data_IF_195377821883
#
_entry.id   IF_195377821883
#
_cell.length_a   1.000
_cell.length_b   1.000
_cell.length_c   1.000
_cell.angle_alpha   90.00
_cell.angle_beta   90.00
_cell.angle_gamma   90.00
#
_symmetry.space_group_name_H-M   'P 1'
#
loop_
_entity.id
_entity.type
_entity.pdbx_description
1 polymer ?
#
# COMPACT_ATOMS: atom_id res chain seq x y z
N UNK A 1 20.91 7.35 32.03
CA UNK A 1 22.75 7.16 32.49
C UNK A 1 22.68 5.26 32.27
N UNK A 2 22.00 4.88 33.25
CA UNK A 2 22.30 3.36 33.99
C UNK A 2 21.52 2.46 32.30
N UNK A 3 20.37 3.06 32.05
CA UNK A 3 20.12 1.95 30.66
C UNK A 3 21.11 2.05 29.55
N UNK A 4 21.33 3.58 28.91
CA UNK A 4 22.93 3.67 28.68
C UNK A 4 23.84 2.81 28.44
N UNK A 5 24.67 2.40 29.72
CA UNK A 5 25.74 1.96 30.22
C UNK A 5 24.96 -0.03 29.88
N UNK A 6 23.98 -0.17 30.22
CA UNK A 6 23.20 -1.64 29.94
C UNK A 6 23.44 -1.74 28.38
N UNK A 7 23.06 -0.74 27.63
CA UNK A 7 22.62 -0.90 26.01
C UNK A 7 24.03 -0.88 25.46
N UNK A 8 24.71 0.13 26.41
CA UNK A 8 26.47 -0.12 25.19
C UNK A 8 27.40 -1.32 26.05
N UNK A 9 26.98 -2.20 26.84
CA UNK A 9 27.10 -3.09 27.26
C UNK A 9 27.20 -3.98 26.47
N UNK A 10 25.79 -4.93 26.21
CA UNK A 10 25.41 -5.69 25.60
C UNK A 10 25.41 -5.35 24.11
N UNK A 11 25.86 -4.41 23.57
CA UNK A 11 26.38 -4.22 22.59
C UNK A 11 27.92 -4.34 22.52
N UNK A 12 28.50 -4.72 22.99
CA UNK A 12 29.88 -4.79 23.19
C UNK A 12 30.10 -6.29 23.12
N UNK A 13 28.70 -7.63 24.04
CA UNK A 13 29.36 -8.76 23.78
C UNK A 13 28.84 -9.74 22.75
N UNK A 14 28.41 -9.17 21.83
CA UNK A 14 28.38 -10.22 20.49
C UNK A 14 26.56 -10.51 20.75
N UNK A 15 25.90 -9.93 21.65
CA UNK A 15 24.51 -10.52 21.96
C UNK A 15 23.44 -9.47 20.98
N UNK A 16 23.80 -9.46 19.85
CA UNK A 16 23.41 -8.76 19.09
C UNK A 16 21.53 -8.73 19.11
N UNK A 17 21.01 -10.30 19.14
CA UNK A 17 19.83 -10.36 19.57
C UNK A 17 19.20 -9.79 20.87
N UNK A 18 19.51 -10.38 22.14
CA UNK A 18 19.15 -9.14 23.39
C UNK A 18 19.11 -8.03 23.29
N UNK A 19 20.27 -6.81 22.57
CA UNK A 19 20.09 -6.10 22.48
C UNK A 19 18.83 -5.56 21.53
N UNK A 20 18.70 -6.02 20.50
CA UNK A 20 17.43 -5.88 19.62
C UNK A 20 16.17 -5.78 20.36
N UNK A 21 16.32 -6.75 21.02
CA UNK A 21 14.84 -7.23 22.19
C UNK A 21 14.80 -6.29 22.74
N UNK A 22 16.04 -5.69 23.55
CA UNK A 22 15.78 -4.36 24.81
C UNK A 22 15.52 -3.71 24.25
N UNK A 23 16.00 -3.16 22.99
CA UNK A 23 15.45 -1.70 22.61
C UNK A 23 14.39 -1.60 22.26
N UNK A 24 13.62 -2.87 21.30
CA UNK A 24 12.45 -2.91 20.71
C UNK A 24 11.31 -2.55 21.73
N UNK A 25 11.62 -3.17 23.26
CA UNK A 25 10.57 -3.75 24.44
C UNK A 25 10.75 -2.49 24.76
N UNK A 26 11.73 -1.55 25.19
CA UNK A 26 11.80 -0.15 25.63
C UNK A 26 11.63 1.26 24.45
N UNK A 27 11.16 1.09 23.53
CA UNK A 27 11.04 1.89 22.33
C UNK A 27 9.57 2.17 22.36
N UNK A 28 8.63 0.85 22.51
CA UNK A 28 7.46 0.53 22.52
C UNK A 28 6.76 1.40 23.70
N UNK A 29 7.39 1.94 24.70
CA UNK A 29 6.79 2.85 25.80
C UNK A 29 8.14 3.99 26.02
N UNK A 30 9.15 4.47 25.42
CA UNK A 30 9.70 5.52 25.12
C UNK A 30 10.66 5.83 23.63
N UNK A 31 9.92 5.91 22.55
CA UNK A 31 10.20 6.65 21.65
C UNK A 31 11.65 7.01 21.23
N UNK A 32 11.88 8.23 22.18
CA UNK A 32 13.22 8.67 22.21
C UNK A 32 14.42 8.29 22.39
N UNK A 33 14.12 6.88 22.94
CA UNK A 33 15.97 6.21 23.77
C UNK A 33 16.53 6.04 22.45
N UNK A 34 15.34 6.08 20.79
CA UNK A 34 16.64 5.59 20.18
C UNK A 34 16.93 7.05 18.85
N UNK A 35 18.21 7.10 19.83
CA UNK A 35 18.86 8.41 19.39
C UNK A 35 19.71 8.41 17.90
N UNK A 36 19.94 9.14 17.43
CA UNK A 36 21.39 8.70 16.10
C UNK A 36 22.04 7.58 16.21
N UNK A 37 23.06 7.28 17.25
CA UNK A 37 23.63 6.06 17.89
C UNK A 37 23.40 4.80 17.65
N UNK A 38 22.07 4.90 18.78
CA UNK A 38 21.23 3.65 18.51
C UNK A 38 20.76 3.18 17.19
N UNK A 39 20.41 4.20 16.33
CA UNK A 39 19.51 3.58 14.95
C UNK A 39 20.57 3.22 14.09
N UNK A 40 22.04 3.63 14.13
CA UNK A 40 23.10 3.66 13.13
C UNK A 40 23.66 1.99 13.76
N UNK A 41 23.43 2.10 15.15
CA UNK A 41 23.35 0.31 15.36
C UNK A 41 22.99 -0.70 14.90
N UNK A 42 21.73 -0.62 15.21
CA UNK A 42 20.85 -0.96 14.72
C UNK A 42 20.68 -1.23 13.18
N UNK A 43 21.06 -0.53 12.18
CA UNK A 43 21.09 -0.13 10.68
C UNK A 43 22.49 -1.60 10.55
N UNK A 44 23.47 -0.97 10.86
CA UNK A 44 24.70 -1.79 10.99
C UNK A 44 24.31 -3.33 11.54
N UNK A 45 23.66 -3.36 12.32
CA UNK A 45 23.36 -5.31 12.61
C UNK A 45 22.35 -5.70 12.02
N UNK A 46 21.59 -4.93 10.86
CA UNK A 46 20.26 -5.83 10.48
C UNK A 46 20.93 -6.52 9.14
N UNK A 47 22.26 -6.44 8.89
CA UNK A 47 22.74 -7.67 7.70
C UNK A 47 22.68 -8.54 8.68
N UNK A 48 23.09 -9.32 9.87
CA UNK A 48 23.21 -10.04 10.45
C UNK A 48 22.08 -10.80 11.23
N UNK A 49 21.20 -10.03 11.47
CA UNK A 49 19.74 -10.65 11.48
C UNK A 49 18.79 -10.84 11.01
N UNK A 50 18.36 -12.40 11.56
CA UNK A 50 17.19 -13.11 10.65
C UNK A 50 16.10 -13.31 11.55
N UNK A 51 15.24 -13.55 10.98
CA UNK A 51 13.31 -14.10 11.34
C UNK A 51 13.20 -13.15 12.60
N UNK A 52 12.64 -13.16 13.51
CA UNK A 52 11.55 -12.57 14.41
C UNK A 52 12.12 -11.10 14.79
N UNK A 53 14.13 -11.54 14.84
CA UNK A 53 15.11 -10.42 15.49
C UNK A 53 14.96 -9.02 14.61
N UNK A 54 14.89 -9.10 13.30
CA UNK A 54 15.02 -8.23 11.76
C UNK A 54 13.89 -7.47 12.02
N UNK A 55 12.43 -8.43 12.29
CA UNK A 55 11.16 -7.70 12.35
C UNK A 55 11.49 -6.70 13.53
N UNK A 56 12.17 -7.33 14.64
CA UNK A 56 12.12 -6.48 16.03
C UNK A 56 13.26 -4.99 15.96
N UNK A 57 13.88 -5.34 14.77
CA UNK A 57 15.07 -4.65 14.68
C UNK A 57 14.37 -3.18 13.59
N UNK A 58 13.50 -3.62 12.72
CA UNK A 58 12.40 -2.92 11.75
C UNK A 58 11.50 -2.01 12.67
N UNK A 59 11.03 -2.44 13.01
CA UNK A 59 9.65 -2.02 14.20
C UNK A 59 10.49 -0.84 15.35
N UNK A 60 11.35 -1.42 15.57
CA UNK A 60 12.16 -0.29 16.69
C UNK A 60 12.24 1.09 15.57
N UNK A 61 12.98 0.88 14.72
CA UNK A 61 13.25 2.10 13.86
C UNK A 61 11.64 2.71 13.75
N UNK A 62 10.60 2.92 13.39
CA UNK A 62 9.62 3.35 12.65
C UNK A 62 9.24 4.26 13.65
N UNK A 63 9.19 5.09 14.91
CA UNK A 63 8.99 6.44 15.83
C UNK A 63 9.56 7.14 15.34
N UNK A 64 11.01 6.70 14.88
CA UNK A 64 11.93 8.16 14.96
C UNK A 64 12.73 8.00 13.49
N UNK A 65 12.07 7.29 12.73
CA UNK A 65 13.22 7.42 11.54
C UNK A 65 12.87 8.68 10.74
N UNK A 66 11.49 9.09 10.55
CA UNK A 66 11.35 11.00 10.04
C UNK A 66 12.72 11.69 10.90
N UNK A 67 13.29 11.67 11.84
CA UNK A 67 13.99 12.81 12.45
C UNK A 67 15.58 12.64 12.08
N UNK A 68 15.54 11.28 10.51
CA UNK A 68 17.17 11.26 10.71
C UNK A 68 17.23 10.90 9.31
N UNK A 69 18.13 12.17 9.07
CA UNK A 69 18.28 13.24 7.61
C UNK A 69 18.77 11.94 6.25
N UNK A 70 19.47 10.63 6.46
CA UNK A 70 20.37 9.71 6.28
C UNK A 70 19.35 8.73 5.87
N UNK A 71 18.17 8.46 6.35
CA UNK A 71 17.44 7.45 6.47
C UNK A 71 17.49 6.48 5.46
N UNK A 72 17.22 6.63 4.51
CA UNK A 72 16.99 6.10 3.39
C UNK A 72 18.31 5.67 2.65
N UNK A 73 19.50 6.62 2.63
CA UNK A 73 20.73 6.12 2.38
C UNK A 73 21.28 4.60 3.30
N UNK A 74 21.14 4.71 4.14
CA UNK A 74 21.60 3.81 5.29
C UNK A 74 20.98 2.63 5.10
N UNK A 75 19.04 2.67 5.23
CA UNK A 75 18.69 1.57 4.63
C UNK A 75 18.62 0.94 3.41
N UNK A 76 18.50 1.77 2.54
CA UNK A 76 19.64 1.18 1.75
C UNK A 76 20.60 0.51 1.17
N UNK A 77 21.77 1.16 2.00
CA UNK A 77 23.34 0.20 2.20
C UNK A 77 22.78 -1.10 3.28
N UNK A 78 22.07 -0.96 3.94
CA UNK A 78 21.58 -2.55 5.07
C UNK A 78 20.66 -3.59 4.29
N UNK A 79 20.61 -3.11 2.47
CA UNK A 79 19.47 -4.05 2.00
C UNK A 79 18.34 -3.95 2.15
N UNK A 80 17.77 -2.89 2.13
CA UNK A 80 16.17 -2.87 2.41
C UNK A 80 15.12 -3.15 1.25
N UNK A 81 15.86 -3.10 -0.33
CA UNK A 81 14.99 -3.18 -1.24
C UNK A 81 15.09 -4.73 -1.46
N UNK A 82 16.37 -5.52 -0.95
CA UNK A 82 16.34 -7.20 -1.03
C UNK A 82 15.22 -7.54 -0.19
N UNK A 83 14.82 -6.94 0.95
CA UNK A 83 13.90 -7.61 1.76
C UNK A 83 12.43 -7.29 1.20
N UNK A 84 12.24 -6.09 0.48
CA UNK A 84 11.06 -6.16 -0.64
C UNK A 84 10.88 -7.31 -1.47
N UNK A 85 11.84 -7.32 -1.90
CA UNK A 85 11.86 -9.18 -3.12
C UNK A 85 11.25 -9.86 -2.31
N UNK A 86 11.97 -10.09 -1.15
CA UNK A 86 11.82 -11.56 -0.40
C UNK A 86 10.39 -11.71 -0.02
N UNK A 87 10.01 -13.46 -0.13
CA UNK A 87 8.77 -14.31 -0.13
C UNK A 87 8.85 -13.73 1.10
N UNK A 88 9.49 -13.19 2.16
CA UNK A 88 9.11 -13.12 4.19
C UNK A 88 8.39 -12.01 4.11
N UNK A 89 6.61 -12.49 4.07
CA UNK A 89 6.16 -11.59 4.33
C UNK A 89 5.82 -10.61 5.68
N UNK A 90 5.99 -11.26 6.43
CA UNK A 90 6.27 -11.01 7.76
C UNK A 90 7.21 -9.63 7.95
N UNK A 91 8.80 -9.88 7.74
CA UNK A 91 9.42 -8.84 7.49
C UNK A 91 9.43 -8.02 6.50
N UNK A 92 8.96 -8.37 5.09
CA UNK A 92 8.53 -7.22 4.26
C UNK A 92 7.30 -6.43 4.54
N UNK A 93 5.98 -6.36 5.56
CA UNK A 93 5.15 -5.92 5.79
C UNK A 93 5.96 -4.80 6.70
N UNK A 94 6.44 -5.48 7.79
CA UNK A 94 7.34 -3.94 8.79
C UNK A 94 8.18 -3.02 7.96
N UNK A 95 8.87 -3.37 6.60
CA UNK A 95 9.81 -2.97 5.86
C UNK A 95 8.75 -1.80 5.03
N UNK A 96 8.02 -1.82 4.88
CA UNK A 96 6.79 -1.50 3.69
C UNK A 96 6.30 -0.60 4.56
N UNK A 97 5.89 -0.71 6.00
CA UNK A 97 5.90 0.47 7.20
C UNK A 97 5.98 1.36 7.26
N UNK A 98 7.87 1.20 7.63
CA UNK A 98 8.81 1.91 7.40
C UNK A 98 8.88 3.01 6.47
N UNK A 99 8.70 2.28 5.17
CA UNK A 99 8.80 2.87 4.16
C UNK A 99 7.77 4.21 3.82
N UNK A 100 6.53 3.27 3.93
CA UNK A 100 5.33 4.32 3.72
C UNK A 100 5.61 5.44 4.69
N UNK A 101 6.76 5.61 5.81
CA UNK A 101 6.77 6.93 6.81
C UNK A 101 7.52 7.61 6.09
N UNK A 102 8.32 7.30 5.91
CA UNK A 102 9.78 7.99 4.73
C UNK A 102 9.78 8.18 3.87
N UNK A 103 7.81 8.02 2.76
CA UNK A 103 8.08 8.75 1.75
C UNK A 103 8.19 10.23 1.58
N UNK A 104 7.72 10.94 2.08
CA UNK A 104 7.87 12.43 2.04
C UNK A 104 8.96 12.91 2.14
N UNK A 105 10.05 12.33 2.59
CA UNK A 105 11.53 12.72 2.58
C UNK A 105 12.63 12.18 1.53
N UNK A 106 11.96 11.32 0.72
CA UNK A 106 12.86 10.27 -0.38
C UNK A 106 12.33 11.28 -1.62
N UNK A 107 13.75 11.71 -2.53
CA UNK A 107 14.04 12.44 -3.78
C UNK A 107 13.14 11.18 -4.77
N UNK A 108 13.01 12.32 -5.72
CA UNK A 108 12.41 11.69 -6.77
C UNK A 108 12.82 10.12 -7.60
N UNK A 109 14.22 10.18 -7.88
CA UNK A 109 14.81 9.22 -8.11
C UNK A 109 14.86 7.96 -6.90
N UNK A 110 14.84 7.94 -5.97
CA UNK A 110 14.77 6.96 -5.01
C UNK A 110 13.70 6.55 -5.07
N UNK A 111 12.30 7.19 -4.99
CA UNK A 111 10.89 6.57 -4.91
C UNK A 111 10.73 5.74 -6.36
N UNK A 112 11.37 6.63 -7.55
CA UNK A 112 11.09 5.20 -8.40
C UNK A 112 12.00 4.06 -8.77
N UNK A 113 13.28 3.80 -7.91
CA UNK A 113 13.91 2.85 -7.59
C UNK A 113 13.44 1.63 -6.72
N UNK A 114 12.21 2.67 -5.48
CA UNK A 114 11.45 1.68 -5.06
C UNK A 114 10.42 1.00 -5.68
N UNK A 115 9.36 2.17 -6.46
CA UNK A 115 8.57 1.79 -7.50
C UNK A 115 8.65 0.50 -8.38
N UNK A 116 10.37 0.46 -8.55
CA UNK A 116 10.22 -0.92 -9.50
C UNK A 116 10.53 -2.34 -8.79
N UNK A 117 10.33 -1.83 -7.46
CA UNK A 117 11.16 -3.26 -6.23
C UNK A 117 9.30 -3.90 -5.75
N UNK A 118 9.06 -2.82 -6.27
CA UNK A 118 6.90 -3.06 -5.35
C UNK A 118 6.77 -4.20 -6.01
N UNK A 119 6.02 -5.21 -5.13
CA UNK A 119 5.25 -6.33 -5.56
C UNK A 119 4.00 -6.55 -5.31
N UNK A 120 2.29 -6.87 -5.81
CA UNK A 120 1.20 -6.80 -5.56
C UNK A 120 0.84 -7.90 -5.00
N UNK A 121 1.88 -8.84 -4.31
CA UNK A 121 2.08 -9.99 -4.22
C UNK A 121 1.81 -10.16 -2.45
N UNK A 122 0.86 -10.90 -1.51
CA UNK A 122 1.63 -11.21 -0.14
C UNK A 122 0.10 -11.32 0.55
N UNK A 123 0.11 -11.75 1.70
CA UNK A 123 -0.93 -11.66 2.80
C UNK A 123 -1.19 -9.89 2.64
N UNK A 124 -2.77 -9.88 3.01
CA UNK A 124 -3.35 -8.71 3.48
C UNK A 124 -2.78 -7.63 3.59
N UNK A 125 -1.83 -7.77 4.85
CA UNK A 125 -1.28 -6.44 5.09
C UNK A 125 0.11 -6.08 4.35
N UNK A 126 0.27 -6.50 3.97
CA UNK A 126 1.70 -6.50 2.52
C UNK A 126 0.96 -5.48 1.61
N UNK A 127 -0.05 -6.54 0.95
CA UNK A 127 -1.10 -5.65 0.02
C UNK A 127 -1.68 -4.54 0.85
N UNK A 128 -2.13 -4.07 1.52
CA UNK A 128 -2.44 -3.06 2.27
C UNK A 128 -1.38 -2.19 2.03
N UNK A 129 -0.03 -2.24 2.18
CA UNK A 129 0.80 -0.89 2.75
C UNK A 129 1.52 -0.82 1.35
N UNK A 130 1.70 -1.65 1.01
CA UNK A 130 2.29 -1.49 -0.92
C UNK A 130 0.67 -0.58 -1.50
N UNK A 131 -0.54 -0.89 -1.60
CA UNK A 131 -1.11 -0.33 -2.31
C UNK A 131 -1.38 1.23 -1.57
N UNK A 132 -1.31 1.61 -0.49
CA UNK A 132 -0.93 3.06 0.41
C UNK A 132 0.26 3.72 -0.10
N UNK A 133 1.40 2.85 -0.35
CA UNK A 133 2.39 3.81 -0.76
C UNK A 133 2.52 4.16 -2.40
N UNK A 134 1.72 3.17 -2.95
CA UNK A 134 1.47 3.39 -4.74
C UNK A 134 0.49 4.52 -4.73
N UNK A 135 -0.66 4.40 -3.98
CA UNK A 135 -1.34 5.55 -3.97
C UNK A 135 -0.65 7.01 -3.63
N UNK A 136 -0.17 7.09 -2.60
CA UNK A 136 0.90 8.50 -2.34
C UNK A 136 1.87 8.71 -3.95
N UNK A 137 2.88 7.54 -4.04
CA UNK A 137 3.54 8.03 -5.27
C UNK A 137 3.19 8.49 -6.18
N UNK A 138 1.74 7.85 -7.01
CA UNK A 138 0.76 8.29 -7.67
C UNK A 138 0.10 9.61 -7.94
N UNK A 139 -0.24 9.88 -7.09
CA UNK A 139 -0.37 11.64 -6.48
C UNK A 139 0.70 12.60 -6.21
N UNK A 140 1.97 12.26 -5.71
CA UNK A 140 3.20 12.82 -6.10
C UNK A 140 3.46 12.57 -7.80
N UNK A 141 3.55 11.89 -8.53
CA UNK A 141 4.27 12.06 -9.89
C UNK A 141 3.16 12.81 -10.67
N UNK A 142 2.34 12.19 -10.44
CA UNK A 142 0.58 13.37 -11.51
C UNK A 142 1.55 14.60 -10.75
N UNK A 143 1.56 15.17 -9.34
CA UNK A 143 1.38 16.63 -9.42
C UNK A 143 2.59 17.25 -9.81
N UNK A 144 3.57 16.13 -10.05
CA UNK A 144 5.27 16.89 -10.40
C UNK A 144 5.26 17.00 -12.09
N UNK A 145 4.48 15.95 -12.60
CA UNK A 145 4.39 15.82 -13.90
C UNK A 145 3.55 17.19 -14.59
N UNK A 146 2.12 17.44 -13.88
CA UNK A 146 1.77 18.35 -14.19
C UNK A 146 2.42 19.67 -13.46
N UNK A 147 3.34 20.00 -12.44
CA UNK A 147 4.11 21.22 -12.77
C UNK A 147 5.23 21.06 -13.43
N UNK A 148 5.83 20.35 -14.28
CA UNK A 148 7.15 19.73 -15.40
C UNK A 148 6.16 20.40 -16.56
N UNK A 149 5.26 19.97 -17.15
CA UNK A 149 4.35 20.64 -17.86
C UNK A 149 4.37 21.83 -18.50
N UNK A 150 4.77 22.42 -17.47
CA UNK A 150 4.39 24.25 -17.17
C UNK A 150 5.83 24.73 -17.56
N UNK A 151 7.21 23.80 -17.51
CA UNK A 151 8.37 24.47 -17.77
C UNK A 151 9.00 23.43 -18.72
N UNK A 152 8.28 23.01 -20.10
CA UNK A 152 8.83 22.72 -21.47
C UNK A 152 9.77 21.21 -21.18
N UNK A 153 10.07 20.38 -20.08
CA UNK A 153 10.71 19.41 -20.60
C UNK A 153 9.79 17.99 -18.96
N UNK A 154 9.43 17.67 -20.16
CA UNK A 154 9.05 16.01 -19.19
C UNK A 154 10.14 15.22 -19.48
N UNK A 155 10.69 14.88 -18.47
CA UNK A 155 11.94 13.81 -18.25
C UNK A 155 11.31 12.53 -18.83
N UNK A 156 11.90 11.69 -19.51
CA UNK A 156 11.95 10.19 -19.93
C UNK A 156 11.09 9.06 -19.22
N UNK A 157 11.86 10.03 -17.66
CA UNK A 157 12.33 8.86 -16.07
C UNK A 157 11.02 9.61 -15.58
N UNK A 158 10.40 10.44 -15.63
CA UNK A 158 8.90 10.81 -15.11
C UNK A 158 8.14 10.00 -15.76
N UNK A 159 7.83 9.89 -16.89
CA UNK A 159 6.93 8.94 -17.66
C UNK A 159 6.88 7.62 -16.86
N UNK A 160 8.32 7.12 -17.36
CA UNK A 160 8.04 5.64 -16.57
C UNK A 160 7.75 5.23 -15.36
N UNK A 161 8.59 6.44 -14.69
CA UNK A 161 7.99 6.28 -13.01
C UNK A 161 6.26 6.22 -12.99
N UNK A 162 5.39 7.14 -13.45
CA UNK A 162 4.72 7.34 -13.92
C UNK A 162 3.76 6.13 -14.01
N UNK A 163 4.12 5.52 -15.65
CA UNK A 163 3.35 4.22 -16.15
C UNK A 163 4.00 3.00 -14.73
N UNK A 164 4.50 2.73 -14.73
CA UNK A 164 4.94 1.53 -13.36
C UNK A 164 4.22 1.58 -11.86
N UNK A 165 3.93 2.53 -11.71
CA UNK A 165 2.96 3.13 -10.30
C UNK A 165 1.63 2.87 -10.98
N UNK A 166 1.33 3.36 -11.75
CA UNK A 166 -0.09 2.76 -12.64
C UNK A 166 0.07 1.84 -12.77
N UNK A 167 0.61 0.79 -13.25
CA UNK A 167 0.69 -0.66 -13.65
C UNK A 167 0.37 -1.31 -12.17
N UNK A 168 1.47 -1.23 -11.11
CA UNK A 168 0.69 -1.53 -10.00
C UNK A 168 -0.60 -1.29 -9.56
N UNK A 169 -1.62 0.03 -9.27
CA UNK A 169 -2.06 0.19 -9.27
C UNK A 169 -3.99 -0.59 -9.85
N UNK A 170 -3.44 -0.41 -11.11
CA UNK A 170 -3.94 -1.26 -12.16
C UNK A 170 -4.32 -2.97 -11.70
N UNK A 171 -3.43 -3.30 -11.85
CA UNK A 171 -3.18 -4.78 -10.82
C UNK A 171 -3.90 -5.15 -9.05
N UNK A 172 -3.43 -3.82 -8.35
CA UNK A 172 -5.17 -4.21 -7.54
C UNK A 172 -6.34 -4.26 -7.57
N UNK A 173 -6.52 -3.13 -8.74
CA UNK A 173 -8.10 -3.37 -9.22
C UNK A 173 -8.21 -4.86 -9.59
N UNK A 174 -7.64 -5.76 -9.70
CA UNK A 174 -7.84 -7.49 -10.32
C UNK A 174 -7.48 -8.20 -8.78
N UNK A 175 -7.36 -7.37 -7.35
CA UNK A 175 -7.17 -8.17 -6.38
C UNK A 175 -8.27 -9.12 -5.84
N UNK A 176 -7.83 -10.44 -5.36
CA UNK A 176 -8.84 -11.42 -4.95
C UNK A 176 -9.33 -11.26 -3.49
N UNK A 177 -8.71 -9.67 -2.95
CA UNK A 177 -8.72 -9.24 -1.31
C UNK A 177 -9.90 -8.55 -1.88
N UNK A 178 -11.12 -8.13 -1.80
CA UNK A 178 -12.37 -7.29 -1.79
C UNK A 178 -11.74 -6.41 -1.25
N UNK A 179 -11.19 -6.03 0.45
CA UNK A 179 -10.94 -4.76 0.92
C UNK A 179 -9.82 -4.08 0.01
N UNK A 180 -8.83 -4.79 -0.18
CA UNK A 180 -7.87 -3.99 -1.38
C UNK A 180 -8.84 -3.67 -2.85
N UNK A 181 -9.00 -4.49 -3.19
CA UNK A 181 -9.81 -4.46 -4.61
C UNK A 181 -11.11 -2.82 -4.07
N UNK A 182 -11.92 -2.88 -3.13
CA UNK A 182 -12.59 -1.74 -3.30
C UNK A 182 -12.32 -0.60 -2.82
N UNK A 183 -10.97 -0.76 -1.87
CA UNK A 183 -9.80 0.39 -1.53
C UNK A 183 -9.02 1.15 -2.64
N UNK A 184 -8.70 0.03 -3.37
CA UNK A 184 -8.17 0.89 -4.88
C UNK A 184 -9.00 1.41 -5.39
N UNK A 185 -10.43 1.04 -5.96
CA UNK A 185 -11.51 1.18 -6.83
C UNK A 185 -11.52 2.63 -5.70
N UNK A 186 -12.02 2.96 -4.83
CA UNK A 186 -12.46 4.44 -4.40
C UNK A 186 -11.02 5.61 -4.47
N UNK A 187 -9.94 4.73 -4.47
CA UNK A 187 -8.92 6.15 -5.03
C UNK A 187 -9.21 6.56 -6.28
N UNK A 188 -9.39 5.59 -7.35
CA UNK A 188 -9.46 5.94 -8.70
C UNK A 188 -10.53 7.20 -9.03
N UNK A 189 -11.48 6.25 -8.17
CA UNK A 189 -13.32 7.31 -8.07
C UNK A 189 -13.37 8.61 -7.99
N UNK A 190 -11.98 9.44 -7.11
CA UNK A 190 -11.96 10.34 -6.55
C UNK A 190 -12.24 11.31 -7.92
N UNK A 191 -12.58 12.40 -7.45
CA UNK A 191 -13.12 13.21 -8.77
C UNK A 191 -11.60 14.16 -9.21
N UNK A 192 -10.56 14.32 -8.92
CA UNK A 192 -9.20 14.36 -8.92
C UNK A 192 -8.47 13.59 -10.12
N UNK A 193 -8.79 12.27 -10.19
CA UNK A 193 -8.04 11.23 -11.02
C UNK A 193 -9.46 11.36 -12.36
N UNK A 194 -10.83 11.08 -12.37
CA UNK A 194 -11.75 10.59 -12.76
C UNK A 194 -12.88 11.98 -12.61
N UNK A 195 -13.06 12.07 -13.98
CA UNK A 195 -13.54 13.04 -14.41
C UNK A 195 -15.52 12.99 -14.17
N UNK A 196 -16.05 14.21 -13.74
CA UNK A 196 -17.32 13.52 -12.92
C UNK A 196 -18.35 12.95 -14.29
N UNK A 197 -17.81 14.09 -15.63
CA UNK A 197 -18.65 13.83 -16.94
C UNK A 197 -18.48 12.38 -17.30
N UNK A 198 -19.67 11.44 -17.83
CA UNK A 198 -19.82 10.15 -18.50
C UNK A 198 -19.12 10.00 -19.44
N UNK A 199 -19.25 11.03 -20.15
CA UNK A 199 -17.92 10.68 -21.48
C UNK A 199 -16.35 10.75 -21.64
N UNK A 200 -16.27 11.91 -20.13
CA UNK A 200 -14.72 12.37 -20.15
C UNK A 200 -14.34 10.54 -19.03
N UNK A 201 -15.43 10.62 -18.24
CA UNK A 201 -14.53 8.91 -17.62
C UNK A 201 -14.63 8.16 -18.40
N UNK A 202 -15.73 7.85 -19.72
CA UNK A 202 -15.40 7.14 -20.62
C UNK A 202 -14.09 7.20 -21.31
N UNK A 203 -13.83 7.91 -21.47
CA UNK A 203 -12.11 8.71 -22.21
C UNK A 203 -10.84 8.32 -21.58
N UNK A 204 -10.81 8.87 -20.13
CA UNK A 204 -10.36 8.55 -19.16
C UNK A 204 -10.08 7.12 -18.69
N UNK A 205 -11.06 6.20 -18.82
CA UNK A 205 -10.83 4.73 -18.76
C UNK A 205 -10.15 3.84 -19.36
N UNK A 206 -10.39 4.19 -21.17
CA UNK A 206 -9.73 3.60 -21.72
C UNK A 206 -8.23 4.43 -21.85
N UNK A 207 -8.34 5.45 -21.48
CA UNK A 207 -6.50 6.26 -21.67
C UNK A 207 -5.73 5.48 -20.82
N UNK A 208 -6.51 5.50 -19.53
CA UNK A 208 -5.59 5.51 -18.25
C UNK A 208 -5.41 4.06 -17.58
N UNK A 209 -6.82 3.87 -17.51
CA UNK A 209 -6.59 2.59 -16.55
C UNK A 209 -6.90 1.17 -17.71
N UNK A 210 -6.52 1.02 -18.89
CA UNK A 210 -6.21 0.28 -19.56
C UNK A 210 -4.63 -0.43 -19.82
N UNK A 211 -4.72 -1.80 -19.55
CA UNK A 211 -3.47 -2.15 -19.30
C UNK A 211 -3.75 -3.71 -19.53
N UNK A 212 -2.75 -4.04 -20.74
CA UNK A 212 -2.82 -5.65 -20.93
C UNK A 212 -2.29 -6.48 -19.95
N UNK A 213 -1.70 -6.38 -19.10
CA UNK A 213 -1.44 -7.14 -17.54
C UNK A 213 -2.64 -7.59 -16.73
N UNK A 214 -3.94 -6.48 -16.97
CA UNK A 214 -5.41 -6.52 -16.30
C UNK A 214 -6.05 -6.75 -17.34
N UNK A 215 -6.28 -6.87 -18.81
CA UNK A 215 -7.44 -7.24 -19.54
C UNK A 215 -8.09 -7.74 -19.27
N UNK A 216 -7.84 -9.27 -18.42
CA UNK A 216 -9.48 -9.92 -18.12
C UNK A 216 -10.04 -9.53 -17.61
N UNK A 217 -9.36 -8.46 -16.56
CA UNK A 217 -10.59 -7.52 -15.34
C UNK A 217 -11.29 -6.24 -15.79
N UNK A 218 -10.34 -5.85 -17.03
CA UNK A 218 -10.50 -4.54 -17.51
C UNK A 218 -12.21 -4.56 -18.19
N UNK A 219 -13.07 -5.03 -18.16
CA UNK A 219 -14.37 -4.77 -18.21
C UNK A 219 -15.26 -4.78 -17.28
N UNK A 220 -14.82 -5.65 -16.60
CA UNK A 220 -15.68 -5.86 -14.57
C UNK A 220 -15.31 -4.56 -13.82
N UNK A 221 -14.07 -3.92 -13.88
CA UNK A 221 -13.71 -2.69 -13.31
C UNK A 221 -14.19 -1.00 -13.89
N UNK A 222 -14.34 -1.48 -15.32
CA UNK A 222 -14.68 -0.21 -16.06
C UNK A 222 -16.04 -0.20 -15.99
N UNK A 223 -16.81 -1.27 -16.09
CA UNK A 223 -18.37 -0.98 -16.51
C UNK A 223 -18.35 -0.93 -14.60
N UNK A 224 -18.01 -0.97 -13.70
CA UNK A 224 -18.10 -0.84 -12.31
C UNK A 224 -17.87 0.80 -11.91
N UNK A 225 -16.52 1.59 -12.91
CA UNK A 225 -17.07 2.61 -12.49
C UNK A 225 -17.55 3.42 -13.31
N UNK A 226 -17.82 3.04 -14.42
CA UNK A 226 -19.01 3.74 -15.15
C UNK A 226 -20.61 3.94 -14.30
N UNK A 227 -21.18 2.72 -13.78
CA UNK A 227 -22.52 2.35 -13.24
C UNK A 227 -22.28 2.83 -12.03
N UNK A 228 -21.30 3.02 -11.08
CA UNK A 228 -21.20 3.70 -9.87
C UNK A 228 -21.70 4.97 -9.70
N UNK A 229 -21.40 5.95 -10.94
CA UNK A 229 -21.95 7.18 -11.26
C UNK A 229 -23.32 7.33 -10.94
N UNK A 230 -24.51 6.63 -11.22
CA UNK A 230 -25.53 6.12 -11.15
C UNK A 230 -26.26 6.20 -10.09
N UNK A 231 -25.41 5.65 -8.89
CA UNK A 231 -25.64 6.49 -7.66
C UNK A 231 -25.53 7.32 -6.89
N UNK A 232 -25.07 8.48 -7.87
CA UNK A 232 -24.87 10.05 -7.28
C UNK A 232 -26.48 10.47 -8.07
N UNK A 233 -26.64 10.22 -8.60
CA UNK A 233 -28.14 10.76 -9.33
C UNK A 233 -29.27 10.36 -8.83
N UNK A 234 -29.59 11.83 -8.45
CA UNK A 234 -30.96 12.31 -7.46
C UNK A 234 -31.83 11.04 -7.44
N UNK A 235 -31.95 10.59 -8.73
CA UNK A 235 -33.07 9.34 -9.54
C UNK A 235 -32.89 8.39 -9.19
N UNK A 236 -31.93 8.25 -8.42
CA UNK A 236 -31.30 6.70 -8.02
C UNK A 236 -32.17 5.77 -7.03
N UNK A 237 -32.80 6.20 -6.40
CA UNK A 237 -33.56 6.16 -5.35
C UNK A 237 -35.13 6.11 -6.31
N UNK A 238 -35.05 6.51 -6.76
CA UNK A 238 -36.67 6.52 -7.59
C UNK A 238 -36.87 5.62 -7.96
N UNK A 239 -38.01 4.77 -8.12
CA UNK A 239 -38.73 3.87 -9.25
C UNK A 239 -38.78 4.62 -10.06
N UNK A 240 -38.45 3.70 -11.28
CA UNK A 240 -38.54 4.09 -13.13
C UNK A 240 -40.16 4.29 -13.05
N UNK A 241 -41.12 3.11 -12.68
CA UNK A 241 -42.06 3.09 -12.80
C UNK A 241 -43.39 3.94 -11.48
N UNK A 242 -44.20 4.88 -11.86
CA UNK A 242 -45.22 5.26 -10.48
C UNK A 242 -45.97 4.68 -10.16
N UNK A 243 -46.28 3.38 -10.90
CA UNK A 243 -47.70 2.43 -10.62
C UNK A 243 -47.46 0.65 -10.44
N UNK A 244 -47.75 0.42 -9.52
CA UNK A 244 -47.17 -1.28 -9.66
C UNK A 244 -48.26 -1.94 -10.72
N UNK A 245 -47.84 -2.86 -11.52
CA UNK A 245 -48.95 -3.60 -12.58
C UNK A 245 -50.28 -4.08 -12.54
N UNK A 246 -50.11 -4.25 -10.86
CA UNK A 246 -51.91 -4.76 -10.42
C UNK A 246 -51.28 -4.05 -8.84
N UNK A 247 -52.68 -4.03 -7.86
CA UNK A 247 -52.80 -3.96 -6.48
C UNK A 247 -52.08 -5.57 -5.68
N UNK A 248 -50.80 -5.67 -5.57
CA UNK A 248 -50.67 -6.64 -5.22
C UNK A 248 -49.51 -6.02 -4.07
N UNK A 249 -49.21 -7.08 -2.76
CA UNK A 249 -48.61 -7.01 -1.80
C UNK A 249 -47.45 -7.48 -1.89
N UNK A 250 -46.25 -6.72 -2.27
CA UNK A 250 -44.83 -7.20 -2.20
C UNK A 250 -44.37 -7.72 -0.86
N UNK A 251 -43.32 -8.68 -0.77
CA UNK A 251 -42.62 -8.70 0.58
C UNK A 251 -41.28 -9.03 0.01
N UNK A 252 -40.23 -8.83 0.65
CA UNK A 252 -38.79 -8.66 0.67
C UNK A 252 -38.43 -10.15 0.92
N UNK A 253 -37.88 -10.84 -0.53
CA UNK A 253 -37.51 -12.14 -0.67
C UNK A 253 -35.78 -12.45 -0.24
N UNK A 254 -35.64 -12.45 0.71
CA UNK A 254 -33.82 -12.55 0.88
C UNK A 254 -33.17 -13.93 -0.03
N UNK A 255 -32.17 -13.33 -0.30
CA UNK A 255 -31.38 -13.94 -1.46
C UNK A 255 -30.32 -14.89 -0.65
N UNK A 256 -30.85 -16.30 -0.27
CA UNK A 256 -29.30 -16.89 0.36
C UNK A 256 -28.06 -17.33 -0.32
N UNK A 257 -27.47 -16.28 -0.19
CA UNK A 257 -25.93 -16.84 -1.16
C UNK A 257 -25.29 -17.81 -1.11
N UNK A 258 -25.51 -18.70 0.10
CA UNK A 258 -25.09 -19.88 0.91
C UNK A 258 -24.96 -20.99 0.26
N UNK A 259 -24.85 -21.21 -0.95
CA UNK A 259 -24.48 -22.58 -1.99
C UNK A 259 -23.39 -23.29 -1.54
N UNK A 260 -22.28 -22.41 -1.29
CA UNK A 260 -20.95 -23.16 -0.94
C UNK A 260 -20.83 -23.66 0.51
N UNK A 261 -21.66 -23.39 1.57
CA UNK A 261 -21.88 -23.61 2.77
C UNK A 261 -22.41 -24.85 3.50
N UNK A 262 -23.13 -25.58 2.23
CA UNK A 262 -24.01 -26.61 2.66
C UNK A 262 -23.06 -28.29 2.51
N UNK A 263 -21.92 -27.89 2.46
CA UNK A 263 -20.76 -29.27 2.63
C UNK A 263 -20.07 -29.17 3.42
N UNK A 264 -20.06 -28.13 4.19
CA UNK A 264 -18.51 -28.15 5.42
C UNK A 264 -18.98 -28.68 6.79
N UNK A 265 -20.24 -28.73 6.91
CA UNK A 265 -20.89 -29.64 8.24
C UNK A 265 -21.44 -30.86 8.62
N UNK A 266 -21.48 -31.99 7.55
CA UNK A 266 -22.31 -32.97 7.51
C UNK A 266 -20.88 -33.85 6.99
N UNK A 267 -19.66 -34.27 7.91
CA UNK A 267 -19.35 -35.20 8.09
C UNK A 267 -19.15 -35.12 10.31
N UNK A 268 -19.95 -35.66 10.47
CA UNK A 268 -20.09 -37.08 11.34
C UNK A 268 -21.56 -37.00 11.74
N UNK A 269 -22.18 -38.18 12.30
CA UNK A 269 -21.76 -39.74 12.41
C UNK A 269 -21.55 -40.13 11.29
#
# INVERSE_FOLDING_TARGET
EQLSFILKWHSGQGTQDTYVTCIYSLQKHYPEIIDKTVMNKLLFGMKKLYGDFKIECLEAMIPNITEFDSAYLELKAAGILDILIHKDFSIRGVALRLLHKLLPKLTHDQLFEIAQVLSVDGPNECQYWTLEICKWMYDYITQYITNETKTSTTSNISEKFYHCVRELLLEFLSSKNEYIRVNCRNFWCDSKRLSISSHHRLIALVDQLYSIKSEQEYLNYSTNFLLERTSHNPDYNHFIFENPLDKCIFQEFPLTCNWRQRHHTYMTP
#
